data_IF_284206699480
#
_entry.id   IF_284206699480
#
_cell.length_a   1.000
_cell.length_b   1.000
_cell.length_c   1.000
_cell.angle_alpha   90.00
_cell.angle_beta   90.00
_cell.angle_gamma   90.00
#
_symmetry.space_group_name_H-M   'P 1'
#
loop_
_entity.id
_entity.type
_entity.pdbx_description
1 polymer ?
#
# COMPACT_ATOMS: atom_id res chain seq x y z
N UNK A 1 33.97 -31.39 24.54
CA UNK A 1 33.20 -30.60 23.77
C UNK A 1 31.96 -30.68 24.72
N UNK A 2 31.67 -28.81 24.58
CA UNK A 2 30.90 -28.18 26.15
C UNK A 2 29.43 -28.40 25.50
N UNK A 3 28.71 -29.33 26.20
CA UNK A 3 27.05 -29.61 26.33
C UNK A 3 26.39 -27.94 26.36
N UNK A 4 26.91 -27.19 26.93
CA UNK A 4 26.21 -25.67 26.47
C UNK A 4 26.58 -25.38 25.46
N UNK A 5 27.13 -25.56 24.36
CA UNK A 5 27.04 -25.05 22.47
C UNK A 5 26.33 -25.47 22.19
N UNK A 6 25.96 -26.87 22.40
CA UNK A 6 24.93 -27.62 21.68
C UNK A 6 23.71 -27.13 22.43
N UNK A 7 23.44 -26.90 23.21
CA UNK A 7 22.23 -26.66 23.78
C UNK A 7 21.65 -25.09 23.25
N UNK A 8 22.71 -24.27 23.16
CA UNK A 8 22.25 -23.24 22.51
C UNK A 8 22.05 -22.83 21.19
N UNK A 9 22.34 -24.11 20.55
CA UNK A 9 22.73 -24.52 19.04
C UNK A 9 21.16 -24.78 18.41
N UNK A 10 20.66 -25.61 19.58
CA UNK A 10 19.13 -26.38 19.23
C UNK A 10 18.49 -24.82 19.09
N UNK A 11 18.33 -24.33 20.74
CA UNK A 11 17.49 -23.13 20.91
C UNK A 11 17.45 -21.93 19.96
N UNK A 12 18.82 -21.84 18.86
CA UNK A 12 18.76 -21.05 17.96
C UNK A 12 17.78 -21.52 16.99
N UNK A 13 18.16 -23.11 16.48
CA UNK A 13 17.10 -23.87 15.81
C UNK A 13 15.54 -23.88 15.81
N UNK A 14 15.26 -23.64 17.24
CA UNK A 14 14.21 -23.60 17.46
C UNK A 14 13.46 -22.36 17.03
N UNK A 15 13.83 -21.40 17.17
CA UNK A 15 13.23 -19.72 16.82
C UNK A 15 13.21 -20.09 15.59
N UNK A 16 13.40 -20.49 14.51
CA UNK A 16 13.05 -20.57 12.85
C UNK A 16 11.60 -20.96 12.53
N UNK A 17 11.18 -21.21 13.45
CA UNK A 17 9.89 -22.24 13.56
C UNK A 17 9.01 -20.64 13.02
N UNK A 18 8.92 -20.43 11.79
CA UNK A 18 6.96 -20.10 11.07
C UNK A 18 7.11 -18.88 11.06
N UNK A 19 7.81 -17.71 10.73
CA UNK A 19 7.20 -16.66 10.19
C UNK A 19 6.18 -17.30 9.03
N UNK A 20 5.23 -18.42 9.19
CA UNK A 20 4.05 -18.94 8.13
C UNK A 20 3.31 -17.32 8.11
N UNK A 21 3.25 -16.47 6.81
CA UNK A 21 2.57 -15.50 6.59
C UNK A 21 1.49 -16.24 6.42
N UNK A 22 0.40 -15.84 7.40
CA UNK A 22 -0.58 -16.38 7.27
C UNK A 22 -1.66 -15.61 6.34
N UNK A 23 -2.25 -16.65 5.29
CA UNK A 23 -2.97 -15.90 4.27
C UNK A 23 -4.04 -14.42 4.80
N UNK A 24 -4.04 -13.29 4.52
CA UNK A 24 -5.01 -12.86 5.10
C UNK A 24 -6.29 -12.64 4.35
N UNK A 25 -7.08 -13.42 5.20
CA UNK A 25 -8.35 -13.32 4.81
C UNK A 25 -9.23 -11.92 4.34
N UNK A 26 -9.94 -11.66 3.65
CA UNK A 26 -10.92 -10.81 3.35
C UNK A 26 -11.98 -11.29 4.48
N UNK A 27 -11.86 -10.40 5.58
CA UNK A 27 -13.24 -10.65 6.28
C UNK A 27 -13.68 -9.50 6.98
N UNK A 28 -14.59 -9.07 7.50
CA UNK A 28 -15.46 -8.34 7.94
C UNK A 28 -14.83 -6.80 8.54
N UNK A 29 -13.59 -7.24 9.39
CA UNK A 29 -13.27 -6.19 9.98
C UNK A 29 -12.38 -5.25 8.62
N UNK A 30 -11.77 -6.13 7.70
CA UNK A 30 -10.85 -5.59 6.83
C UNK A 30 -12.01 -4.90 5.71
N UNK A 31 -13.20 -5.51 5.21
CA UNK A 31 -13.96 -4.99 4.69
C UNK A 31 -14.95 -3.34 5.05
N UNK A 32 -15.11 -2.96 6.33
CA UNK A 32 -15.90 -2.45 7.38
C UNK A 32 -14.51 -0.94 6.72
N UNK A 33 -12.83 -1.46 7.37
CA UNK A 33 -11.72 -0.30 6.86
C UNK A 33 -11.58 -0.24 5.47
N UNK A 34 -12.08 -1.65 4.62
CA UNK A 34 -12.10 -0.71 2.98
C UNK A 34 -13.21 0.81 3.11
N UNK A 35 -14.48 0.16 3.14
CA UNK A 35 -15.47 0.98 3.16
C UNK A 35 -15.43 1.88 3.45
N UNK A 36 -14.63 2.49 4.76
CA UNK A 36 -14.74 3.24 5.44
C UNK A 36 -13.30 4.34 4.67
N UNK A 37 -12.22 3.61 4.07
CA UNK A 37 -11.06 4.29 3.35
C UNK A 37 -12.05 4.94 1.95
N UNK A 38 -12.82 4.19 1.17
CA UNK A 38 -13.72 4.32 0.16
C UNK A 38 -14.43 5.52 0.32
N UNK A 39 -15.15 5.99 1.09
CA UNK A 39 -16.24 6.60 1.76
C UNK A 39 -15.30 7.98 2.19
N UNK A 40 -14.05 8.00 2.69
CA UNK A 40 -13.09 8.86 2.53
C UNK A 40 -12.75 9.72 1.23
N UNK A 41 -12.42 8.66 0.55
CA UNK A 41 -12.12 8.91 -0.63
C UNK A 41 -12.99 9.44 -1.90
N UNK A 42 -14.46 9.05 -1.76
CA UNK A 42 -15.01 9.39 -2.80
C UNK A 42 -16.30 10.91 -2.07
N UNK A 43 -16.12 11.08 -0.95
CA UNK A 43 -16.20 12.19 -0.31
C UNK A 43 -15.87 13.33 -0.73
N UNK A 44 -14.32 12.86 -1.76
CA UNK A 44 -13.73 14.49 -2.00
C UNK A 44 -13.75 14.55 -3.94
N UNK A 45 -14.75 15.77 -4.41
CA UNK A 45 -15.00 16.01 -5.56
C UNK A 45 -14.36 15.71 -6.58
N UNK A 46 -12.75 16.25 -5.99
CA UNK A 46 -11.70 16.06 -7.04
C UNK A 46 -11.36 14.83 -7.60
N UNK A 47 -11.77 13.93 -6.60
CA UNK A 47 -11.45 12.40 -7.39
C UNK A 47 -12.84 11.53 -8.02
N UNK A 48 -13.83 12.39 -8.14
CA UNK A 48 -15.10 11.96 -9.05
C UNK A 48 -14.44 11.42 -9.94
N UNK A 49 -13.65 12.26 -11.12
CA UNK A 49 -13.42 11.80 -12.09
C UNK A 49 -12.75 11.00 -12.13
N UNK A 50 -11.53 10.61 -11.29
CA UNK A 50 -10.83 9.51 -11.31
C UNK A 50 -12.12 8.35 -11.23
N UNK A 51 -12.26 8.17 -10.28
CA UNK A 51 -13.60 7.05 -10.08
C UNK A 51 -13.94 6.51 -11.31
N UNK A 52 -14.92 7.74 -12.02
CA UNK A 52 -15.82 7.95 -13.40
C UNK A 52 -14.77 6.88 -14.62
N UNK A 53 -13.31 7.46 -14.62
CA UNK A 53 -12.57 6.70 -15.90
C UNK A 53 -11.73 5.57 -15.27
N UNK A 54 -11.55 5.67 -14.19
CA UNK A 54 -11.24 4.14 -13.83
C UNK A 54 -11.47 2.82 -14.45
N UNK A 55 -10.87 1.62 -14.88
CA UNK A 55 -11.06 0.52 -15.36
C UNK A 55 -11.28 0.06 -14.12
N UNK A 56 -10.23 0.16 -12.54
CA UNK A 56 -10.16 -0.43 -11.70
C UNK A 56 -9.59 0.21 -11.00
N UNK A 57 -9.58 0.29 -9.30
CA UNK A 57 -9.28 1.22 -8.47
C UNK A 57 -8.52 -0.20 -7.18
N UNK A 58 -7.04 0.39 -7.00
CA UNK A 58 -6.52 -0.66 -5.45
C UNK A 58 -6.82 0.59 -4.55
N UNK A 59 -7.29 -0.17 -3.01
CA UNK A 59 -7.75 1.12 -1.99
C UNK A 59 -6.70 0.07 -0.80
N UNK A 60 -5.30 1.09 -0.39
CA UNK A 60 -5.13 0.71 0.93
C UNK A 60 -5.03 1.03 2.14
N UNK A 61 -6.52 0.57 2.99
CA UNK A 61 -6.86 1.38 4.12
C UNK A 61 -6.29 2.13 5.31
N UNK A 62 -5.30 1.63 5.35
CA UNK A 62 -3.91 1.64 6.38
C UNK A 62 -2.57 0.88 5.66
N UNK A 63 -1.50 2.20 5.80
CA UNK A 63 -0.59 2.28 5.55
C UNK A 63 0.41 2.90 6.66
N UNK A 64 2.04 2.16 7.08
CA UNK A 64 2.16 2.63 8.18
C UNK A 64 3.84 3.03 7.49
N UNK A 65 3.82 3.96 7.93
CA UNK A 65 5.34 4.91 7.44
C UNK A 65 6.41 5.09 8.55
N UNK A 66 7.42 4.92 8.34
CA UNK A 66 8.33 4.97 9.47
C UNK A 66 10.14 4.85 8.56
N UNK A 67 10.82 5.91 9.49
CA UNK A 67 12.55 6.49 9.11
C UNK A 67 12.80 7.49 9.90
N UNK A 68 14.43 7.51 9.80
CA UNK A 68 15.38 8.98 10.27
C UNK A 68 16.30 8.27 9.19
N UNK A 69 16.55 9.49 8.18
CA UNK A 69 17.52 9.46 7.10
C UNK A 69 16.94 8.47 6.32
N UNK A 70 16.96 6.92 6.83
CA UNK A 70 16.30 6.43 5.62
C UNK A 70 14.76 5.59 6.00
N UNK A 71 14.03 4.92 5.35
CA UNK A 71 12.95 4.31 6.07
C UNK A 71 12.40 2.99 4.52
N UNK A 72 11.05 3.28 5.43
CA UNK A 72 10.40 2.05 4.78
C UNK A 72 8.54 2.53 4.83
N UNK A 73 7.85 1.82 4.19
CA UNK A 73 6.29 1.74 4.35
C UNK A 73 5.93 0.68 3.98
N UNK A 74 4.96 0.04 4.26
CA UNK A 74 3.95 -1.23 4.05
C UNK A 74 2.34 -0.75 4.34
N UNK A 75 1.76 -1.55 3.82
CA UNK A 75 0.36 -1.76 3.40
C UNK A 75 -0.19 -2.90 3.15
N UNK A 76 -1.68 -3.01 3.26
CA UNK A 76 -2.13 -3.84 2.58
C UNK A 76 -3.48 -3.63 1.75
N UNK A 77 -3.80 -3.78 0.92
CA UNK A 77 -4.84 -3.04 0.28
C UNK A 77 -5.78 -4.04 -0.55
N UNK A 78 -6.63 -3.73 -1.41
CA UNK A 78 -8.16 -4.64 -2.32
C UNK A 78 -8.11 -3.94 -3.38
N UNK A 79 -7.73 -4.52 -4.50
CA UNK A 79 -8.11 -4.55 -5.79
C UNK A 79 -9.34 -4.55 -6.35
N UNK A 80 -10.41 -3.19 -6.79
CA UNK A 80 -11.43 -3.32 -7.40
C UNK A 80 -11.70 -3.28 -8.40
N UNK A 81 -12.56 -4.05 -9.24
CA UNK A 81 -13.14 -3.91 -10.96
C UNK A 81 -14.51 -4.31 -10.55
N UNK A 82 -15.21 -3.49 -11.41
CA UNK A 82 -16.65 -3.34 -11.79
C UNK A 82 -16.99 -2.81 -10.23
N UNK A 83 -16.35 -2.57 -9.20
CA UNK A 83 -16.79 -2.69 -7.89
C UNK A 83 -16.43 -3.47 -6.75
N UNK A 84 -16.33 -4.88 -7.44
CA UNK A 84 -16.30 -6.42 -6.46
C UNK A 84 -14.62 -6.24 -5.82
N UNK A 85 -14.25 -6.89 -5.05
CA UNK A 85 -13.24 -6.87 -4.13
C UNK A 85 -12.85 -8.43 -5.45
N UNK A 86 -11.45 -7.93 -6.21
CA UNK A 86 -10.89 -9.51 -6.66
C UNK A 86 -9.80 -9.60 -6.62
N UNK A 87 -8.87 -9.12 -5.44
CA UNK A 87 -7.88 -9.26 -4.98
C UNK A 87 -7.16 -8.34 -3.94
N UNK A 88 -6.48 -9.39 -3.34
CA UNK A 88 -5.24 -8.35 -2.46
C UNK A 88 -4.34 -7.82 -2.75
N UNK A 89 -3.48 -6.66 -2.53
CA UNK A 89 -2.62 -6.02 -2.88
C UNK A 89 -2.02 -5.83 -1.33
N UNK A 90 -0.34 -6.14 -1.40
CA UNK A 90 0.71 -5.38 -0.75
C UNK A 90 1.25 -4.36 -1.27
N UNK A 91 1.40 -3.47 -0.60
CA UNK A 91 2.55 -2.36 -0.79
C UNK A 91 3.67 -2.53 0.11
N UNK A 92 4.67 -2.50 -0.79
CA UNK A 92 6.35 -2.08 0.43
C UNK A 92 6.88 -0.98 -0.10
N UNK A 93 7.84 0.02 0.39
CA UNK A 93 8.35 1.00 -0.16
C UNK A 93 9.44 1.29 0.64
N UNK A 94 10.88 1.66 -0.17
CA UNK A 94 11.85 2.17 0.30
C UNK A 94 12.22 3.55 0.15
N UNK A 95 12.55 4.02 1.08
CA UNK A 95 13.01 5.89 0.90
C UNK A 95 14.06 5.99 1.77
N UNK A 96 15.11 7.12 0.97
CA UNK A 96 16.19 7.76 2.05
C UNK A 96 15.74 9.09 1.69
N UNK A 97 16.56 10.29 2.54
CA UNK A 97 16.02 11.61 2.55
C UNK A 97 16.37 11.89 3.99
N UNK A 98 15.69 13.16 3.65
CA UNK A 98 15.86 14.32 5.44
C UNK A 98 14.38 13.38 5.58
N UNK A 99 14.24 12.45 6.71
CA UNK A 99 13.03 11.84 7.04
C UNK A 99 13.32 12.04 8.50
N UNK A 100 12.15 11.69 9.43
CA UNK A 100 11.73 11.81 10.64
C UNK A 100 10.63 11.20 11.55
N UNK A 101 9.99 10.44 12.24
CA UNK A 101 8.92 9.92 12.25
C UNK A 101 8.13 9.10 11.81
N UNK A 102 7.32 8.64 12.61
CA UNK A 102 5.93 7.55 12.13
C UNK A 102 4.48 8.36 11.96
N UNK A 103 4.17 7.80 10.57
CA UNK A 103 3.00 8.24 10.12
C UNK A 103 2.03 7.47 9.25
N UNK A 104 0.76 7.50 9.53
CA UNK A 104 -0.28 6.60 9.12
C UNK A 104 -1.12 6.98 7.93
N UNK A 105 -1.78 6.56 7.04
CA UNK A 105 -2.08 7.14 5.70
C UNK A 105 -3.35 5.74 5.20
N UNK A 106 -3.85 6.64 4.43
CA UNK A 106 -5.20 5.95 3.58
C UNK A 106 -4.11 6.25 2.17
N UNK A 107 -4.43 4.97 1.16
CA UNK A 107 -3.73 5.14 -0.55
C UNK A 107 -5.10 4.46 -1.15
N UNK A 108 -4.93 5.56 -2.34
CA UNK A 108 -5.82 4.71 -3.58
C UNK A 108 -5.28 5.35 -4.74
N UNK A 109 -5.18 3.82 -5.40
CA UNK A 109 -4.34 3.89 -7.10
C UNK A 109 -5.70 3.66 -8.29
N UNK A 110 -5.65 4.60 -9.18
CA UNK A 110 -6.52 4.44 -10.16
C UNK A 110 -6.02 3.85 -11.26
N UNK A 111 -6.47 2.76 -12.04
CA UNK A 111 -5.68 2.35 -12.92
C UNK A 111 -7.04 2.97 -14.60
N UNK A 112 -6.34 3.84 -15.32
CA UNK A 112 -7.36 4.08 -16.49
C UNK A 112 -7.16 3.37 -17.23
N UNK A 113 -6.39 2.33 -18.04
CA UNK A 113 -5.94 1.50 -18.96
C UNK A 113 -6.30 -0.20 -18.32
N UNK A 114 -6.52 -0.62 -19.16
CA UNK A 114 -6.34 -2.61 -18.24
C UNK A 114 -4.72 -2.79 -18.99
N UNK A 115 -3.97 -2.53 -19.38
CA UNK A 115 -2.33 -2.68 -19.46
C UNK A 115 -1.57 -2.27 -18.01
N UNK A 116 -2.82 -0.94 -17.28
CA UNK A 116 -1.57 -0.78 -16.47
C UNK A 116 -2.18 -1.78 -15.11
N UNK A 117 -3.50 -1.98 -15.43
CA UNK A 117 -4.15 -3.00 -14.02
C UNK A 117 -3.45 -3.96 -14.58
N UNK A 118 -2.82 -4.98 -15.81
CA UNK A 118 -2.33 -6.11 -16.09
C UNK A 118 -0.50 -6.40 -15.93
N UNK A 119 -0.29 -5.15 -15.40
CA UNK A 119 0.92 -4.96 -15.04
C UNK A 119 1.12 -4.92 -13.92
N UNK A 120 -0.37 -4.28 -12.90
CA UNK A 120 -0.24 -4.47 -11.69
C UNK A 120 0.00 -5.62 -10.64
N UNK A 121 -1.47 -6.20 -11.63
CA UNK A 121 -1.56 -8.06 -11.31
C UNK A 121 -0.29 -9.12 -11.37
N UNK A 122 0.56 -8.02 -12.45
CA UNK A 122 1.34 -9.31 -12.15
C UNK A 122 2.74 -8.96 -11.58
N UNK A 123 2.71 -7.76 -10.70
CA UNK A 123 3.80 -7.92 -9.90
C UNK A 123 4.75 -6.76 -10.14
N UNK A 124 4.60 -6.23 -11.68
CA UNK A 124 5.74 -5.37 -11.98
C UNK A 124 5.28 -4.23 -12.09
N UNK A 125 4.58 -3.62 -11.03
CA UNK A 125 4.72 -2.04 -10.68
C UNK A 125 5.27 -1.84 -9.73
N UNK A 126 5.99 -0.59 -10.47
CA UNK A 126 6.39 0.21 -9.30
C UNK A 126 6.76 1.60 -9.97
N UNK A 127 6.26 2.73 -8.39
CA UNK A 127 6.20 3.68 -8.66
C UNK A 127 7.90 4.38 -8.49
N UNK A 128 8.92 4.76 -9.29
CA UNK A 128 10.15 5.42 -8.68
C UNK A 128 10.17 6.85 -8.97
N UNK A 129 10.33 7.57 -7.83
CA UNK A 129 11.26 8.65 -7.41
C UNK A 129 9.84 9.48 -7.20
N UNK A 130 9.79 11.07 -7.75
CA UNK A 130 8.77 12.00 -7.24
C UNK A 130 7.72 12.09 -7.68
N UNK A 131 7.14 11.04 -9.10
CA UNK A 131 6.69 11.29 -9.43
C UNK A 131 5.35 10.57 -8.76
N UNK A 132 4.09 11.52 -8.29
CA UNK A 132 2.62 11.46 -8.21
C UNK A 132 2.44 10.72 -6.79
N UNK A 133 3.04 11.14 -5.68
CA UNK A 133 2.63 11.22 -4.34
C UNK A 133 2.08 12.64 -4.63
N UNK A 134 0.91 13.27 -4.70
CA UNK A 134 -0.02 14.79 -4.55
C UNK A 134 -0.17 14.00 -2.49
N UNK A 135 0.47 14.23 -1.92
CA UNK A 135 0.29 14.59 -0.76
C UNK A 135 -0.65 15.76 -0.71
N UNK A 136 -2.20 15.24 -0.78
CA UNK A 136 -3.34 16.39 -0.25
C UNK A 136 -2.92 16.80 1.56
N UNK A 137 -2.07 17.61 1.75
CA UNK A 137 -1.77 18.21 2.75
C UNK A 137 -3.39 19.45 2.33
N UNK A 138 -3.80 19.38 3.97
CA UNK A 138 -4.95 19.83 4.34
C UNK A 138 -4.39 21.42 3.70
N UNK A 139 -4.94 21.69 2.60
CA UNK A 139 -5.25 23.66 1.70
C UNK A 139 -4.61 23.89 0.71
N UNK A 140 -4.01 22.81 -0.37
CA UNK A 140 -3.75 23.34 -1.51
C UNK A 140 -3.56 21.76 -2.49
N UNK A 141 -4.33 21.34 -3.36
CA UNK A 141 -4.77 20.53 -4.02
C UNK A 141 -4.04 20.49 -5.56
N UNK A 142 -2.65 20.14 -5.80
CA UNK A 142 -2.26 19.41 -6.71
C UNK A 142 -3.24 18.75 -7.40
N UNK A 143 -3.94 18.69 -8.17
CA UNK A 143 -4.86 17.81 -8.97
C UNK A 143 -3.84 17.11 -9.99
N UNK A 144 -3.57 15.69 -9.15
CA UNK A 144 -2.48 15.02 -10.61
C UNK A 144 -3.54 14.36 -11.39
N UNK A 145 -2.37 14.24 -12.97
CA UNK A 145 -2.84 13.24 -13.48
C UNK A 145 -2.94 12.04 -13.31
N UNK A 146 -3.25 11.37 -14.30
CA UNK A 146 -2.45 9.72 -14.70
C UNK A 146 -1.33 9.94 -15.61
N UNK A 147 -0.29 9.32 -14.70
CA UNK A 147 0.79 8.92 -15.56
C UNK A 147 1.64 7.50 -15.65
N UNK A 148 1.76 7.03 -16.43
CA UNK A 148 1.09 7.54 -17.88
C UNK A 148 -0.58 6.81 -17.84
N UNK A 149 -0.92 5.80 -16.58
CA UNK A 149 -2.02 5.37 -17.06
C UNK A 149 -2.52 5.05 -15.60
N UNK A 150 -1.52 5.65 -14.49
CA UNK A 150 -2.32 5.45 -13.19
C UNK A 150 -1.64 6.65 -12.23
N UNK A 151 -3.11 7.08 -11.20
CA UNK A 151 -3.19 7.65 -10.46
C UNK A 151 -3.14 7.38 -9.26
N UNK A 152 -2.38 7.99 -8.33
CA UNK A 152 -2.08 7.73 -6.56
C UNK A 152 -2.85 8.90 -6.22
N UNK A 153 -3.13 8.51 -4.52
CA UNK A 153 -3.45 9.72 -3.56
C UNK A 153 -3.89 9.03 -2.24
N UNK A 154 -2.87 10.04 -1.92
CA UNK A 154 -2.80 9.97 -0.55
C UNK A 154 -3.29 10.79 0.51
N UNK A 155 -4.10 9.86 1.65
CA UNK A 155 -4.48 10.68 2.79
C UNK A 155 -4.11 10.52 3.94
N UNK A 156 -3.10 11.17 4.73
CA UNK A 156 -2.54 11.73 5.93
C UNK A 156 -3.92 11.05 7.14
N UNK A 157 -3.33 10.35 7.76
CA UNK A 157 -3.99 9.95 8.78
C UNK A 157 -3.76 10.57 10.46
N UNK A 158 -2.81 10.42 10.42
CA UNK A 158 -1.92 10.57 11.94
C UNK A 158 -0.71 10.47 12.01
N UNK A 159 0.03 10.66 13.03
CA UNK A 159 1.30 10.20 13.70
C UNK A 159 1.85 11.62 13.07
N UNK A 160 3.59 11.87 13.03
CA UNK A 160 4.15 13.20 12.91
C UNK A 160 5.55 12.52 12.41
N UNK A 161 5.63 13.20 11.11
CA UNK A 161 6.69 13.08 10.16
C UNK A 161 6.72 14.28 9.30
N UNK A 162 8.38 14.45 9.67
CA UNK A 162 9.11 15.73 8.69
C UNK A 162 9.59 14.51 7.29
N UNK A 163 9.29 14.82 6.35
CA UNK A 163 9.71 14.36 5.15
C UNK A 163 10.51 15.10 3.96
N UNK A 164 11.49 15.20 3.73
CA UNK A 164 11.88 15.15 2.30
C UNK A 164 12.96 13.99 1.79
N UNK A 165 12.17 13.23 1.04
CA UNK A 165 12.72 12.12 0.78
C UNK A 165 12.20 11.44 -0.85
N UNK A 166 13.28 10.84 -1.45
CA UNK A 166 13.15 9.80 -2.15
C UNK A 166 13.03 8.34 -2.39
N UNK A 167 12.12 7.72 -2.54
CA UNK A 167 11.87 6.34 -2.46
C UNK A 167 11.37 5.75 -4.34
N UNK A 168 11.04 4.13 -3.50
CA UNK A 168 10.70 3.40 -4.84
C UNK A 168 9.49 2.40 -4.12
N UNK A 169 8.61 2.13 -4.79
CA UNK A 169 7.01 1.98 -4.33
C UNK A 169 7.25 0.57 -4.73
N UNK A 170 6.87 -0.49 -4.48
CA UNK A 170 6.42 -1.84 -4.79
C UNK A 170 5.40 -2.03 -4.42
N UNK A 171 4.31 -3.00 -5.43
CA UNK A 171 2.97 -3.64 -5.39
C UNK A 171 2.84 -4.97 -5.39
N UNK A 172 2.88 -5.86 -4.88
CA UNK A 172 2.44 -7.44 -5.39
C UNK A 172 0.68 -7.74 -5.18
N UNK A 173 0.22 -7.99 -6.33
CA UNK A 173 -0.89 -8.80 -6.43
C UNK A 173 -1.23 -10.41 -6.25
N UNK A 174 -2.24 -10.75 -5.29
CA UNK A 174 -2.90 -11.78 -4.70
C UNK A 174 -4.19 -12.03 -5.31
N UNK A 175 -4.36 -12.56 -6.50
CA UNK A 175 -6.10 -12.83 -6.54
C UNK A 175 -7.09 -13.36 -4.89
N UNK A 176 -8.05 -13.18 -4.57
CA UNK A 176 -8.99 -13.45 -4.06
C UNK A 176 -8.94 -15.33 -4.60
N UNK A 177 -8.93 -16.24 -3.63
CA UNK A 177 -9.53 -17.77 -4.26
C UNK A 177 -10.79 -17.38 -4.18
N UNK A 178 -11.73 -18.13 -5.53
CA UNK A 178 -12.97 -18.23 -5.11
C UNK A 178 -12.81 -19.36 -4.08
N UNK A 179 -13.77 -19.63 -2.97
CA UNK A 179 -14.22 -20.82 -2.00
C UNK A 179 -15.01 -21.70 -2.86
N UNK A 180 -14.52 -22.59 -3.12
CA UNK A 180 -15.69 -23.26 -4.03
C UNK A 180 -16.04 -24.31 -2.81
#
# INVERSE_FOLDING_TARGET
MNRWKTSLIILMLSLTSACVMQPVVYDEARAQALESALASFRAREELTRFFDQAVAYAVFPANWRAGTGFGGAFGTGWLLEGGEVTGRALMVEAFVGANLGIQGDRKILFFRSEAALDQFKRGRFEFTGQANASVANVGKAITPGYNPDVAMFVEVRGGLMVEASVGTQRYDYFPLQESE
#
